data_IF_002366237822
#
_entry.id   IF_002366237822
#
_cell.length_a   1.000
_cell.length_b   1.000
_cell.length_c   1.000
_cell.angle_alpha   90.00
_cell.angle_beta   90.00
_cell.angle_gamma   90.00
#
_symmetry.space_group_name_H-M   'P 1'
#
loop_
_entity.id
_entity.type
_entity.pdbx_description
1 polymer ?
#
# COMPACT_ATOMS: atom_id res chain seq x y z
N UNK A 1 0.61 4.53 16.11
CA UNK A 1 1.12 3.29 15.32
C UNK A 1 0.24 2.98 14.14
N UNK A 2 -1.23 3.52 14.44
CA UNK A 2 -1.94 2.91 13.06
C UNK A 2 -1.50 4.14 12.21
N UNK A 3 -0.87 5.42 12.29
CA UNK A 3 -0.76 6.29 10.97
C UNK A 3 0.87 5.60 10.10
N UNK A 4 1.89 4.68 11.18
CA UNK A 4 3.10 4.32 10.94
C UNK A 4 2.57 3.44 9.41
N UNK A 5 1.71 2.54 10.38
CA UNK A 5 1.29 1.07 9.79
C UNK A 5 1.01 1.72 7.81
N UNK A 6 -0.06 2.87 7.82
CA UNK A 6 -0.51 3.05 6.67
C UNK A 6 0.73 4.12 6.11
N UNK A 7 1.82 4.47 6.77
CA UNK A 7 3.07 4.99 5.82
C UNK A 7 3.66 3.36 5.06
N UNK A 8 3.97 2.32 6.06
CA UNK A 8 4.19 1.24 5.54
C UNK A 8 3.51 0.82 3.88
N UNK A 9 2.54 0.79 4.48
CA UNK A 9 1.52 0.80 3.36
C UNK A 9 1.18 1.20 2.47
N UNK A 10 1.36 2.67 2.60
CA UNK A 10 1.11 4.18 1.14
C UNK A 10 2.20 3.73 0.03
N UNK A 11 3.45 3.93 1.00
CA UNK A 11 5.00 3.25 0.23
C UNK A 11 5.23 2.41 0.16
N UNK A 12 4.37 1.34 0.09
CA UNK A 12 5.07 0.02 0.04
C UNK A 12 6.29 0.01 0.84
N UNK A 13 6.53 -0.08 1.84
CA UNK A 13 7.53 -0.24 2.62
C UNK A 13 7.85 -2.12 3.12
N UNK A 14 8.59 -2.61 3.00
CA UNK A 14 8.65 -4.14 3.44
C UNK A 14 7.65 -4.86 2.76
N UNK A 15 7.05 -4.80 2.00
CA UNK A 15 6.07 -5.90 0.88
C UNK A 15 6.93 -6.14 0.03
N UNK A 16 8.50 -6.33 -0.49
CA UNK A 16 9.03 -6.97 -1.59
C UNK A 16 8.35 -6.09 -2.98
N UNK A 17 7.78 -5.23 -3.00
CA UNK A 17 7.55 -4.62 -4.05
C UNK A 17 8.41 -3.62 -4.34
N UNK A 18 8.90 -3.51 -3.68
CA UNK A 18 10.22 -2.02 -4.25
C UNK A 18 11.35 -2.26 -4.70
N UNK A 19 11.56 -3.81 -3.93
CA UNK A 19 12.62 -4.77 -4.07
C UNK A 19 12.29 -5.38 -5.94
N UNK A 20 11.52 -5.55 -5.81
CA UNK A 20 11.01 -6.52 -7.14
C UNK A 20 10.72 -5.34 -8.21
N UNK A 21 10.51 -3.96 -8.47
CA UNK A 21 10.74 -3.26 -9.27
C UNK A 21 11.86 -2.24 -9.36
N UNK A 22 12.39 -2.29 -8.27
CA UNK A 22 13.97 -1.86 -7.97
C UNK A 22 14.79 -2.76 -8.88
N UNK A 23 14.66 -4.05 -9.21
CA UNK A 23 15.27 -4.86 -10.24
C UNK A 23 15.29 -4.78 -11.31
N UNK A 24 13.75 -4.51 -11.70
CA UNK A 24 13.44 -3.31 -13.02
C UNK A 24 13.98 -2.57 -13.44
N UNK A 25 15.03 -1.60 -12.65
CA UNK A 25 15.37 -0.39 -13.04
C UNK A 25 16.63 -0.68 -13.69
N UNK A 26 16.72 0.63 -14.56
CA UNK A 26 17.72 0.87 -15.81
C UNK A 26 18.98 1.50 -14.56
N UNK A 27 20.27 1.14 -14.66
CA UNK A 27 21.14 1.40 -13.58
C UNK A 27 21.74 2.78 -13.77
N UNK A 28 21.18 3.47 -14.69
CA UNK A 28 21.67 5.25 -14.42
C UNK A 28 19.83 5.74 -14.09
N UNK A 29 19.47 5.69 -13.55
CA UNK A 29 18.04 6.01 -12.78
C UNK A 29 18.32 6.20 -11.71
N UNK A 30 18.67 7.61 -11.37
CA UNK A 30 18.60 7.45 -9.94
C UNK A 30 17.93 7.43 -8.92
N UNK A 31 18.28 6.68 -7.82
CA UNK A 31 17.41 6.07 -6.82
C UNK A 31 17.42 7.39 -5.75
N UNK A 32 17.81 8.33 -6.00
CA UNK A 32 17.33 9.32 -4.53
C UNK A 32 16.15 9.95 -4.99
N UNK A 33 16.52 10.34 -6.41
CA UNK A 33 15.29 11.63 -6.68
C UNK A 33 13.93 11.12 -7.31
N UNK A 34 14.31 8.93 -7.69
CA UNK A 34 13.17 8.31 -7.80
C UNK A 34 12.53 8.22 -6.29
N UNK A 35 12.89 8.03 -5.31
CA UNK A 35 12.42 7.90 -3.89
C UNK A 35 11.42 8.45 -3.55
N UNK A 36 11.98 10.28 -3.59
CA UNK A 36 12.03 11.36 -3.46
C UNK A 36 10.68 12.32 -4.02
N UNK A 37 10.44 11.72 -5.02
CA UNK A 37 9.31 11.98 -5.54
C UNK A 37 8.46 11.33 -5.43
N UNK A 38 8.46 10.20 -5.08
CA UNK A 38 7.29 9.44 -4.48
C UNK A 38 6.96 9.68 -2.86
N UNK A 39 7.65 10.10 -1.98
CA UNK A 39 7.54 10.74 -0.60
C UNK A 39 6.61 12.26 -1.21
N UNK A 40 7.18 13.06 -1.92
CA UNK A 40 6.25 14.06 -2.01
C UNK A 40 5.06 13.98 -2.57
N UNK A 41 5.15 12.90 -3.77
CA UNK A 41 3.66 12.76 -4.65
C UNK A 41 2.57 12.06 -3.80
N UNK A 42 2.93 11.03 -2.99
CA UNK A 42 2.15 10.48 -1.62
C UNK A 42 1.77 11.41 -0.46
N UNK A 43 2.74 11.66 -0.27
CA UNK A 43 2.58 12.89 0.75
C UNK A 43 1.23 13.75 0.50
N UNK A 44 2.00 14.41 -0.97
CA UNK A 44 0.50 15.78 -1.55
C UNK A 44 -0.79 15.28 -1.58
N UNK A 45 -0.87 13.80 -2.05
CA UNK A 45 -2.20 13.30 -2.68
C UNK A 45 -2.62 12.67 -1.42
N UNK A 46 -2.24 12.38 -0.04
CA UNK A 46 -2.65 12.00 0.97
C UNK A 46 -3.54 13.08 1.74
N UNK A 47 -2.41 14.40 1.64
CA UNK A 47 -3.10 15.75 2.03
C UNK A 47 -4.28 16.41 1.29
N UNK A 48 -3.71 16.04 0.00
CA UNK A 48 -5.41 16.75 -0.34
C UNK A 48 -6.36 15.99 -0.35
N UNK A 49 -6.41 14.26 -0.03
CA UNK A 49 -7.49 13.46 -0.62
C UNK A 49 -8.01 13.85 0.90
N UNK A 50 -7.37 14.01 2.19
CA UNK A 50 -7.68 14.01 3.56
C UNK A 50 -8.67 15.80 3.43
N UNK A 51 -8.05 16.85 3.27
CA UNK A 51 -8.77 18.04 2.89
C UNK A 51 -10.25 18.09 2.09
N UNK A 52 -10.03 17.22 1.11
CA UNK A 52 -11.58 17.24 0.67
C UNK A 52 -12.07 16.09 1.27
N UNK A 53 -12.05 14.64 1.61
CA UNK A 53 -13.13 14.16 1.93
C UNK A 53 -13.69 14.49 3.41
N UNK A 54 -12.62 14.87 4.60
CA UNK A 54 -13.20 15.13 5.38
C UNK A 54 -13.90 16.24 5.75
N UNK A 55 -13.45 17.38 5.02
CA UNK A 55 -14.39 17.94 5.32
C UNK A 55 -16.18 17.86 4.52
N UNK A 56 -15.84 17.62 3.20
CA UNK A 56 -16.81 16.71 2.57
C UNK A 56 -17.90 15.88 3.19
N UNK A 57 -17.46 14.74 4.22
CA UNK A 57 -18.36 14.20 4.95
C UNK A 57 -18.60 14.66 6.29
N UNK A 58 -18.47 15.83 6.84
CA UNK A 58 -18.78 16.39 7.76
C UNK A 58 -19.68 17.41 7.59
N UNK A 59 -19.49 18.09 6.34
CA UNK A 59 -20.65 19.18 5.91
C UNK A 59 -21.97 18.43 5.66
N UNK A 60 -21.74 16.70 5.10
CA UNK A 60 -23.03 16.46 4.25
C UNK A 60 -23.48 14.97 5.94
N UNK A 61 -22.60 15.46 6.55
CA UNK A 61 -23.20 14.34 7.90
C UNK A 61 -23.83 15.15 9.03
N UNK A 62 -24.21 16.64 8.58
CA UNK A 62 -25.02 17.68 9.18
C UNK A 62 -24.11 17.88 11.09
N UNK A 63 -22.75 17.56 10.75
CA UNK A 63 -21.38 17.85 11.52
C UNK A 63 -21.45 16.45 12.45
N UNK A 64 -21.97 15.42 12.89
CA UNK A 64 -21.79 14.60 13.70
C UNK A 64 -20.44 14.07 13.24
N UNK A 65 -19.65 14.05 14.25
CA UNK A 65 -17.97 13.26 14.44
C UNK A 65 -18.49 11.74 14.31
N UNK A 66 -19.00 11.24 14.60
CA UNK A 66 -19.74 9.72 14.32
C UNK A 66 -19.59 9.21 13.15
N UNK A 67 -20.42 10.30 12.11
CA UNK A 67 -20.30 9.96 10.58
C UNK A 67 -18.89 9.48 9.95
N UNK A 68 -17.85 10.45 10.84
CA UNK A 68 -16.60 9.61 9.83
C UNK A 68 -16.09 8.06 9.96
N UNK A 69 -16.58 7.66 9.46
CA UNK A 69 -16.29 6.15 9.56
C UNK A 69 -15.01 5.96 9.09
N UNK A 70 -14.26 4.69 9.36
CA UNK A 70 -12.96 4.23 8.50
C UNK A 70 -13.09 3.23 8.00
N UNK A 71 -12.17 3.34 6.75
CA UNK A 71 -12.29 2.32 5.61
C UNK A 71 -12.92 1.63 4.94
N UNK A 72 -13.54 0.26 4.47
CA UNK A 72 -14.52 0.45 3.20
C UNK A 72 -16.21 1.46 3.27
N UNK A 73 -16.46 0.87 4.76
CA UNK A 73 -17.21 1.97 5.11
C UNK A 73 -17.40 3.21 4.84
N UNK A 74 -16.31 4.14 4.84
CA UNK A 74 -16.34 5.69 4.29
C UNK A 74 -16.60 5.56 3.19
N UNK A 75 -15.56 4.47 2.11
CA UNK A 75 -15.38 4.44 0.62
C UNK A 75 -16.52 4.48 0.04
N UNK A 76 -17.42 3.26 0.25
CA UNK A 76 -18.15 2.50 -0.30
C UNK A 76 -20.11 2.68 0.39
N UNK A 77 -20.09 3.47 1.42
CA UNK A 77 -21.70 3.48 2.21
C UNK A 77 -21.68 5.05 2.34
N UNK A 78 -20.79 6.10 3.16
CA UNK A 78 -20.62 7.54 3.11
C UNK A 78 -20.28 8.27 1.60
N UNK A 79 -19.42 8.14 1.34
CA UNK A 79 -19.04 8.78 -0.15
C UNK A 79 -20.48 8.81 -0.79
N UNK A 80 -20.59 7.86 -1.04
CA UNK A 80 -21.97 7.70 -1.83
C UNK A 80 -23.00 8.24 -1.66
N UNK A 81 -23.53 8.24 -0.79
CA UNK A 81 -24.38 9.73 0.36
C UNK A 81 -23.86 10.62 0.33
N UNK A 82 -22.80 11.38 0.26
CA UNK A 82 -22.47 12.60 -0.28
C UNK A 82 -22.27 13.23 -1.30
N UNK A 83 -22.05 11.99 -2.63
CA UNK A 83 -22.33 12.41 -4.16
C UNK A 83 -23.83 12.41 -4.25
N UNK A 84 -24.70 11.67 -3.37
CA UNK A 84 -26.48 11.49 -3.45
C UNK A 84 -26.79 13.39 -3.42
N UNK A 85 -26.16 13.80 -2.64
CA UNK A 85 -26.71 15.24 -2.18
C UNK A 85 -26.02 16.80 -3.00
N UNK A 86 -24.82 16.17 -3.77
CA UNK A 86 -24.21 17.32 -4.87
C UNK A 86 -24.57 17.31 -5.88
N UNK A 87 -24.69 18.99 -6.28
CA UNK A 87 -25.23 18.92 -7.81
C UNK A 87 -24.36 17.92 -8.78
N UNK A 88 -24.72 17.44 -9.43
CA UNK A 88 -23.74 16.70 -10.72
C UNK A 88 -23.37 15.53 -10.03
N UNK A 89 -23.53 15.39 -8.54
CA UNK A 89 -23.49 13.59 -7.91
C UNK A 89 -22.81 12.28 -8.50
N UNK A 90 -23.62 12.44 -9.09
CA UNK A 90 -23.70 11.05 -10.13
C UNK A 90 -22.46 10.84 -11.11
N UNK A 91 -22.31 11.92 -11.96
CA UNK A 91 -20.91 11.99 -12.77
C UNK A 91 -19.59 12.25 -12.21
N UNK A 92 -19.72 13.22 -10.75
CA UNK A 92 -18.67 12.78 -9.41
C UNK A 92 -18.12 11.36 -9.33
N UNK A 93 -19.53 11.00 -8.60
CA UNK A 93 -19.51 9.46 -8.23
C UNK A 93 -18.82 8.12 -9.50
N UNK A 94 -19.63 8.31 -10.63
CA UNK A 94 -18.67 7.60 -11.50
C UNK A 94 -17.46 7.65 -11.65
N UNK A 95 -16.42 9.33 -12.13
CA UNK A 95 -15.48 9.25 -12.01
C UNK A 95 -14.49 8.90 -10.98
N UNK A 96 -15.33 9.27 -9.60
CA UNK A 96 -14.34 8.85 -8.38
C UNK A 96 -14.22 7.47 -8.60
N UNK A 97 -15.18 6.17 -8.39
CA UNK A 97 -15.43 4.73 -8.26
C UNK A 97 -14.65 4.26 -9.94
N UNK A 98 -14.04 5.15 -10.90
CA UNK A 98 -13.71 4.61 -12.13
C UNK A 98 -11.97 4.76 -11.46
N UNK A 99 -11.64 6.07 -11.12
CA UNK A 99 -10.87 6.50 -10.35
C UNK A 99 -10.13 5.29 -9.43
N UNK A 100 -10.99 5.21 -8.62
CA UNK A 100 -10.87 4.20 -7.36
C UNK A 100 -10.41 2.68 -8.01
N UNK A 101 -10.97 2.34 -8.93
CA UNK A 101 -10.90 0.73 -9.92
C UNK A 101 -9.66 0.98 -10.37
N UNK A 102 -9.08 2.22 -11.27
CA UNK A 102 -7.89 1.95 -11.93
C UNK A 102 -6.74 2.19 -10.67
N UNK A 103 -7.38 2.67 -9.42
CA UNK A 103 -5.96 2.67 -8.77
C UNK A 103 -5.78 1.12 -7.92
N UNK A 104 -6.69 0.43 -7.83
CA UNK A 104 -6.80 -0.66 -6.73
C UNK A 104 -6.31 -2.03 -7.91
N UNK A 105 -6.56 -2.11 -9.70
CA UNK A 105 -5.78 -3.10 -10.41
C UNK A 105 -4.80 -1.93 -10.63
N UNK A 106 -4.03 -1.00 -10.39
CA UNK A 106 -2.13 -0.94 -10.67
C UNK A 106 -1.24 -1.74 -9.65
N UNK A 107 -2.49 -1.26 -7.82
CA UNK A 107 -2.10 -2.12 -6.91
C UNK A 107 -2.22 -3.16 -6.81
N UNK A 108 -2.99 -4.08 -6.75
CA UNK A 108 -2.88 -5.51 -7.31
C UNK A 108 -1.76 -6.26 -8.28
N UNK A 109 -1.95 -5.41 -8.99
CA UNK A 109 -0.64 -5.83 -10.52
C UNK A 109 0.53 -5.88 -9.38
N UNK A 110 1.01 -4.84 -9.33
CA UNK A 110 1.99 -4.60 -8.02
C UNK A 110 2.71 -5.97 -6.91
N UNK A 111 1.50 -6.04 -6.41
CA UNK A 111 1.31 -7.27 -5.06
C UNK A 111 1.52 -8.44 -5.88
N UNK A 112 0.77 -8.38 -6.95
CA UNK A 112 0.99 -9.97 -7.85
C UNK A 112 1.99 -9.98 -8.27
N UNK A 113 2.68 -9.39 -9.03
CA UNK A 113 4.08 -9.04 -9.42
C UNK A 113 5.00 -9.41 -8.60
N UNK A 114 5.42 -8.68 -7.21
CA UNK A 114 5.68 -9.00 -6.22
C UNK A 114 6.20 -10.79 -5.63
N UNK A 115 4.82 -11.50 -5.66
CA UNK A 115 4.47 -12.69 -5.15
C UNK A 115 5.03 -13.26 -6.44
N UNK A 116 4.75 -13.18 -7.47
CA UNK A 116 5.12 -13.73 -8.76
C UNK A 116 6.37 -14.09 -8.79
N UNK A 117 7.20 -12.72 -8.50
CA UNK A 117 8.79 -13.00 -8.74
C UNK A 117 9.22 -13.61 -7.55
N UNK A 118 8.68 -13.56 -6.62
CA UNK A 118 9.40 -13.87 -5.21
C UNK A 118 9.23 -15.77 -5.86
N UNK A 119 8.13 -16.13 -6.13
CA UNK A 119 8.17 -17.47 -6.36
C UNK A 119 8.93 -18.17 -7.48
N UNK A 120 9.04 -17.28 -8.34
CA UNK A 120 9.80 -17.17 -9.43
C UNK A 120 11.80 -17.96 -8.48
N UNK A 121 11.68 -16.81 -8.41
CA UNK A 121 13.29 -16.89 -7.31
C UNK A 121 13.68 -17.99 -6.49
N UNK A 122 12.57 -17.63 -5.53
CA UNK A 122 12.80 -18.71 -4.73
C UNK A 122 12.53 -20.67 -4.23
N UNK A 123 11.44 -20.53 -5.65
CA UNK A 123 10.82 -22.16 -5.63
C UNK A 123 11.15 -22.23 -6.65
N UNK A 124 11.75 -21.93 -7.87
CA UNK A 124 12.07 -21.95 -9.31
C UNK A 124 10.59 -22.39 -10.28
N UNK A 125 9.71 -21.68 -9.78
CA UNK A 125 8.42 -21.60 -10.66
C UNK A 125 8.35 -21.09 -11.83
N UNK A 126 8.04 -21.66 -12.78
CA UNK A 126 7.62 -20.84 -13.87
C UNK A 126 6.65 -19.63 -14.10
N UNK A 127 7.09 -18.68 -14.33
CA UNK A 127 6.14 -17.58 -14.21
C UNK A 127 4.41 -18.02 -14.49
N UNK A 128 4.43 -18.45 -15.79
CA UNK A 128 2.35 -19.05 -15.50
C UNK A 128 1.86 -19.65 -14.41
N UNK A 129 2.77 -21.27 -13.68
CA UNK A 129 2.81 -21.76 -12.61
C UNK A 129 2.43 -20.89 -11.29
N UNK A 130 3.47 -19.41 -11.38
CA UNK A 130 3.47 -18.35 -10.33
C UNK A 130 2.27 -17.72 -10.01
N UNK A 131 1.94 -17.15 -11.48
CA UNK A 131 1.08 -16.33 -11.46
C UNK A 131 -0.70 -17.00 -11.58
N UNK A 132 -0.88 -18.16 -11.86
CA UNK A 132 -1.87 -18.83 -11.71
C UNK A 132 -2.53 -19.16 -10.29
N UNK A 133 -1.18 -19.74 -9.70
CA UNK A 133 -1.39 -19.68 -8.14
C UNK A 133 -1.30 -18.48 -6.93
N UNK A 134 -0.60 -17.81 -7.54
CA UNK A 134 -0.93 -16.11 -6.84
C UNK A 134 -2.57 -15.83 -6.99
N UNK A 135 -2.44 -15.68 -8.35
CA UNK A 135 -4.41 -15.62 -8.87
C UNK A 135 -5.46 -16.46 -8.04
N UNK A 136 -5.04 -17.29 -7.69
CA UNK A 136 -6.11 -18.22 -7.07
C UNK A 136 -6.38 -17.90 -5.43
N UNK A 137 -4.62 -17.74 -5.09
CA UNK A 137 -4.68 -17.48 -3.69
C UNK A 137 -5.28 -15.98 -3.13
N UNK A 138 -5.05 -15.01 -4.27
CA UNK A 138 -5.96 -13.79 -4.34
C UNK A 138 -7.21 -13.78 -4.26
N UNK A 139 -7.92 -14.50 -5.37
CA UNK A 139 -9.29 -15.03 -5.69
C UNK A 139 -10.35 -15.16 -4.04
N UNK A 140 -9.57 -16.51 -3.62
CA UNK A 140 -10.14 -17.13 -2.39
C UNK A 140 -9.73 -16.31 -1.32
N UNK A 141 -8.93 -15.47 -1.25
CA UNK A 141 -8.60 -14.70 0.22
C UNK A 141 -9.76 -13.40 -0.05
N UNK A 142 -9.77 -12.69 -1.68
CA UNK A 142 -10.54 -11.26 -1.75
C UNK A 142 -12.03 -11.88 -1.47
N UNK A 143 -12.57 -13.06 -1.88
CA UNK A 143 -13.98 -13.51 -1.73
C UNK A 143 -14.13 -13.83 -0.34
N UNK A 144 -13.94 -14.14 0.92
CA UNK A 144 -13.85 -14.74 1.61
C UNK A 144 -13.63 -13.18 2.81
N UNK A 145 -12.76 -12.35 2.18
CA UNK A 145 -13.03 -10.61 3.00
C UNK A 145 -14.15 -9.81 2.64
N UNK A 146 -14.78 -10.52 1.49
CA UNK A 146 -15.91 -9.60 0.59
C UNK A 146 -17.05 -10.20 0.99
N UNK A 147 -17.11 -11.87 1.40
CA UNK A 147 -18.18 -12.82 2.09
C UNK A 147 -18.48 -12.21 3.77
N UNK A 148 -17.14 -11.75 4.38
CA UNK A 148 -17.13 -11.37 5.56
C UNK A 148 -17.95 -9.62 5.33
N UNK A 149 -17.99 -9.58 5.20
CA UNK A 149 -19.40 -8.34 4.90
C UNK A 149 -20.69 -8.29 4.61
N UNK A 150 -20.51 -9.57 3.97
CA UNK A 150 -22.33 -9.82 4.04
C UNK A 150 -22.64 -11.47 4.33
N UNK A 151 -22.64 -12.22 3.79
CA UNK A 151 -23.25 -14.00 4.69
C UNK A 151 -22.51 -14.08 5.61
N UNK A 152 -21.33 -14.09 5.31
CA UNK A 152 -20.38 -14.36 6.85
C UNK A 152 -19.79 -13.55 7.81
N UNK A 153 -20.81 -12.15 7.73
CA UNK A 153 -20.50 -11.28 8.93
C UNK A 153 -20.23 -11.46 10.15
N UNK A 154 -21.36 -13.11 10.35
CA UNK A 154 -21.41 -13.69 12.25
C UNK A 154 -19.74 -14.39 12.57
N UNK A 155 -19.11 -14.76 11.66
CA UNK A 155 -17.79 -15.28 11.38
C UNK A 155 -17.18 -14.25 11.53
N UNK A 156 -15.89 -14.37 13.45
CA UNK A 156 -15.22 -13.14 13.94
C UNK A 156 -13.94 -13.90 13.85
N UNK A 157 -12.77 -13.53 13.24
CA UNK A 157 -11.43 -13.86 13.75
C UNK A 157 -11.19 -13.25 15.15
N UNK A 158 -10.85 -13.32 16.42
CA UNK A 158 -10.22 -12.79 17.43
C UNK A 158 -11.18 -11.45 17.23
N UNK A 159 -12.38 -11.55 16.86
CA UNK A 159 -13.51 -10.56 17.35
C UNK A 159 -13.52 -9.52 15.67
N UNK A 160 -12.76 -10.08 14.84
CA UNK A 160 -12.48 -8.65 13.54
C UNK A 160 -13.21 -9.48 12.38
N UNK A 161 -13.84 -9.17 12.02
CA UNK A 161 -14.21 -9.18 10.50
C UNK A 161 -13.06 -10.03 9.55
N UNK A 162 -12.94 -10.54 8.82
CA UNK A 162 -11.85 -11.18 8.05
C UNK A 162 -10.69 -10.12 7.04
N UNK A 163 -11.48 -9.17 6.71
CA UNK A 163 -10.61 -7.97 5.91
C UNK A 163 -9.75 -7.73 7.15
N UNK A 164 -10.71 -6.87 8.26
CA UNK A 164 -9.86 -6.48 9.23
C UNK A 164 -8.70 -7.35 10.23
N UNK A 165 -9.11 -8.60 10.07
CA UNK A 165 -8.32 -9.58 10.39
C UNK A 165 -6.72 -9.69 9.65
N UNK A 166 -7.09 -9.88 8.14
CA UNK A 166 -6.21 -9.93 7.20
C UNK A 166 -5.07 -8.47 7.41
N UNK A 167 -5.92 -7.26 7.59
CA UNK A 167 -5.13 -6.08 7.69
C UNK A 167 -4.16 -5.78 9.02
N UNK A 168 -5.33 -6.57 10.03
CA UNK A 168 -4.01 -6.43 11.08
C UNK A 168 -3.17 -7.35 11.21
N UNK A 169 -3.08 -8.56 10.42
CA UNK A 169 -2.03 -9.36 10.46
C UNK A 169 -1.30 -9.00 9.39
N UNK A 170 -1.23 -8.06 7.94
CA UNK A 170 -0.45 -7.90 7.21
C UNK A 170 0.41 -6.67 7.90
N UNK A 171 -0.45 -5.64 8.58
CA UNK A 171 0.03 -4.01 8.41
C UNK A 171 0.42 -3.95 9.86
N UNK A 172 -0.20 -4.80 10.92
CA UNK A 172 0.35 -4.37 12.03
C UNK A 172 1.33 -5.56 12.78
N UNK A 173 1.82 -6.70 12.11
CA UNK A 173 2.37 -7.65 12.56
C UNK A 173 3.41 -7.92 11.58
N UNK A 174 2.89 -8.54 10.27
CA UNK A 174 3.94 -8.81 9.32
C UNK A 174 4.99 -7.79 8.44
N UNK A 175 4.39 -6.59 8.46
CA UNK A 175 4.76 -5.35 8.19
C UNK A 175 5.90 -4.82 8.62
N UNK A 176 5.81 -4.40 9.71
CA UNK A 176 6.83 -4.13 10.92
C UNK A 176 7.84 -5.27 11.10
N UNK A 177 8.19 -6.46 11.17
CA UNK A 177 9.02 -7.78 11.13
C UNK A 177 9.64 -7.79 10.19
N UNK A 178 9.16 -7.73 8.82
CA UNK A 178 9.62 -7.62 7.14
C UNK A 178 11.13 -6.20 7.38
N UNK A 179 9.93 -5.42 7.83
CA UNK A 179 11.01 -4.15 7.96
C UNK A 179 11.97 -4.28 8.94
N UNK A 180 12.13 -4.62 10.14
CA UNK A 180 12.97 -5.09 11.00
C UNK A 180 13.93 -5.64 10.17
N UNK A 181 13.33 -6.90 9.73
CA UNK A 181 14.62 -7.79 9.20
C UNK A 181 15.37 -7.26 7.93
N UNK A 182 14.36 -6.77 7.04
CA UNK A 182 15.22 -5.82 5.90
C UNK A 182 16.17 -5.15 6.57
N UNK A 183 16.01 -4.46 7.53
CA UNK A 183 17.27 -2.97 8.08
C UNK A 183 18.01 -3.85 9.14
N UNK A 184 17.80 -4.94 9.29
CA UNK A 184 19.05 -6.10 9.91
C UNK A 184 19.71 -6.37 8.69
N UNK A 185 19.23 -6.94 7.25
CA UNK A 185 19.83 -7.46 6.56
C UNK A 185 20.61 -6.26 5.52
N UNK A 186 20.04 -5.29 5.53
CA UNK A 186 20.58 -4.05 5.23
C UNK A 186 22.32 -3.58 5.84
N UNK A 187 21.99 -3.21 7.14
CA UNK A 187 23.18 -3.05 8.35
C UNK A 187 24.10 -3.75 8.50
N UNK A 188 23.60 -5.56 8.38
CA UNK A 188 24.88 -6.46 8.97
C UNK A 188 25.71 -7.68 7.91
N UNK A 189 24.08 -7.08 6.57
CA UNK A 189 25.09 -8.17 5.67
C UNK A 189 25.30 -7.39 4.51
N UNK A 190 24.39 -6.75 3.54
CA UNK A 190 24.78 -5.86 2.71
C UNK A 190 25.80 -4.63 2.66
N UNK A 191 25.82 -4.34 3.73
CA UNK A 191 26.85 -2.99 4.38
C UNK A 191 26.34 -1.47 3.35
N UNK A 192 26.46 -0.28 4.42
CA UNK A 192 26.03 0.81 3.85
C UNK A 192 26.63 0.92 3.00
N UNK A 193 27.75 0.36 2.60
CA UNK A 193 28.93 1.00 1.32
C UNK A 193 28.48 0.64 0.25
N UNK A 194 28.24 -0.53 0.26
CA UNK A 194 27.11 -1.31 -0.97
C UNK A 194 26.20 -0.28 -1.51
N UNK A 195 25.44 0.23 -0.78
CA UNK A 195 24.05 0.80 -1.17
C UNK A 195 24.50 2.51 -1.45
N UNK A 196 25.62 2.78 -1.15
CA UNK A 196 25.99 3.81 -1.46
C UNK A 196 26.66 4.02 -2.81
N UNK A 197 27.60 2.36 -3.04
CA UNK A 197 28.24 2.61 -4.31
C UNK A 197 26.60 2.25 -5.39
N UNK A 198 25.78 1.64 -4.86
CA UNK A 198 24.84 1.68 -5.41
C UNK A 198 24.01 2.73 -6.08
N UNK A 199 23.56 3.64 -5.33
CA UNK A 199 23.23 4.70 -5.55
C UNK A 199 24.29 5.86 -6.38
N UNK A 200 25.17 5.80 -5.89
CA UNK A 200 26.46 6.45 -7.07
C UNK A 200 26.42 5.92 -8.84
N UNK A 201 25.69 5.18 -8.66
CA UNK A 201 25.52 4.95 -10.14
C UNK A 201 24.71 5.44 -11.08
N UNK A 202 23.52 6.38 -9.95
CA UNK A 202 23.06 6.86 -10.77
C UNK A 202 23.29 8.03 -11.09
N UNK A 203 23.78 8.64 -9.81
CA UNK A 203 24.25 10.35 -8.60
C UNK A 203 25.21 9.83 -8.51
N UNK A 204 25.92 11.74 -8.63
CA UNK A 204 27.08 12.09 -8.21
C UNK A 204 27.49 12.07 -7.16
N UNK A 205 26.54 12.13 -6.65
CA UNK A 205 26.54 11.86 -4.55
C UNK A 205 25.39 11.18 -3.91
N UNK A 206 25.62 10.85 -2.53
CA UNK A 206 24.50 10.27 -1.72
C UNK A 206 23.99 11.96 -0.80
N UNK A 207 22.98 12.19 -1.24
CA UNK A 207 23.02 13.95 -0.45
C UNK A 207 22.47 13.17 1.20
N UNK A 208 21.59 12.36 1.04
CA UNK A 208 20.78 12.08 2.11
C UNK A 208 21.50 10.65 3.11
N UNK A 209 22.82 10.25 3.18
CA UNK A 209 23.62 9.45 3.54
C UNK A 209 23.47 9.46 4.70
N UNK A 210 23.65 11.07 6.03
CA UNK A 210 24.07 11.40 7.19
C UNK A 210 22.61 10.30 7.83
N UNK A 211 21.05 11.11 7.04
CA UNK A 211 19.79 10.43 7.74
C UNK A 211 19.88 9.09 7.39
N UNK A 212 20.29 8.83 6.30
CA UNK A 212 19.85 7.25 6.08
C UNK A 212 20.92 6.48 6.87
N UNK A 213 22.28 6.57 7.44
CA UNK A 213 22.56 5.96 8.39
C UNK A 213 22.30 6.51 9.70
N UNK A 214 21.53 7.19 10.49
CA UNK A 214 21.19 7.31 11.40
C UNK A 214 19.79 6.31 11.83
N UNK A 215 18.72 6.24 10.16
CA UNK A 215 18.03 5.55 10.45
C UNK A 215 17.97 3.76 10.66
N UNK A 216 18.96 3.62 10.16
CA UNK A 216 19.67 1.80 9.80
C UNK A 216 20.10 1.61 10.86
N UNK A 217 20.79 2.40 11.51
CA UNK A 217 21.68 2.13 12.82
C UNK A 217 20.66 2.09 14.65
#
# INVERSE_FOLDING_TARGET
VAAMGQMFYSLSIAMGILVTFGSYMKKETSIEDSTRNVEIFDTAIAMMAGLMIIPAVFAFSGGDPNTLQAGPSLMFITIPKVFQNMGFGTAIGILFFLLVLFAAVTSSIALTESAVSTFEDEIGWSRQKATVVAGVIMLLLGTLSCLGYGPLAFVKIIGMQFLDFFDFLTNSVMMPIAALMTSLLVSRVVGIDRIEEEIRHGENSFRRKKIFVVMIK
#
